data_IF_686288503317
#
_entry.id   IF_686288503317
#
_cell.length_a   1.000
_cell.length_b   1.000
_cell.length_c   1.000
_cell.angle_alpha   90.00
_cell.angle_beta   90.00
_cell.angle_gamma   90.00
#
_symmetry.space_group_name_H-M   'P 1'
#
loop_
_entity.id
_entity.type
_entity.pdbx_description
1 polymer ?
#
# COMPACT_ATOMS: atom_id res chain seq x y z
N UNK A 1 6.65 -31.45 -36.94
CA UNK A 1 6.74 -30.25 -37.83
C UNK A 1 5.74 -29.35 -37.78
N UNK A 2 5.67 -28.77 -36.59
CA UNK A 2 4.57 -27.64 -35.85
C UNK A 2 5.73 -26.38 -35.14
N UNK A 3 6.82 -26.64 -34.69
CA UNK A 3 7.41 -25.31 -34.30
C UNK A 3 8.02 -24.50 -35.11
N UNK A 4 7.81 -24.92 -36.27
CA UNK A 4 8.56 -24.38 -37.41
C UNK A 4 8.02 -22.83 -37.95
N UNK A 5 6.32 -23.09 -37.87
CA UNK A 5 5.28 -22.49 -37.98
C UNK A 5 5.07 -21.25 -37.66
N UNK A 6 4.92 -21.64 -36.06
CA UNK A 6 4.81 -20.79 -35.21
C UNK A 6 5.69 -19.39 -34.84
N UNK A 7 7.31 -19.60 -35.55
CA UNK A 7 8.53 -18.74 -35.52
C UNK A 7 8.12 -17.70 -37.13
N UNK A 8 7.61 -18.52 -37.60
CA UNK A 8 7.03 -16.92 -38.84
C UNK A 8 6.77 -16.42 -38.52
N UNK A 9 4.92 -16.72 -37.91
CA UNK A 9 4.19 -15.98 -37.69
C UNK A 9 4.92 -14.95 -36.87
N UNK A 10 5.99 -15.23 -35.96
CA UNK A 10 5.91 -13.97 -34.93
C UNK A 10 7.10 -13.18 -35.33
N UNK A 11 7.76 -13.42 -36.41
CA UNK A 11 8.70 -12.77 -37.35
C UNK A 11 7.81 -11.44 -38.58
N UNK A 12 6.69 -12.29 -38.74
CA UNK A 12 6.12 -10.81 -39.72
C UNK A 12 5.19 -10.01 -38.84
N UNK A 13 4.69 -10.45 -37.69
CA UNK A 13 4.24 -9.64 -36.45
C UNK A 13 5.10 -8.16 -36.15
N UNK A 14 6.26 -8.48 -35.92
CA UNK A 14 7.14 -7.98 -35.69
C UNK A 14 7.81 -7.16 -36.41
N UNK A 15 7.72 -7.73 -38.14
CA UNK A 15 8.20 -6.17 -39.03
C UNK A 15 7.05 -5.49 -39.36
N UNK A 16 5.79 -5.83 -39.29
CA UNK A 16 4.76 -5.31 -39.77
C UNK A 16 4.73 -3.77 -38.75
N UNK A 17 5.28 -3.96 -37.51
CA UNK A 17 5.35 -2.98 -36.57
C UNK A 17 6.12 -2.12 -36.66
N UNK A 18 7.15 -2.73 -36.85
CA UNK A 18 9.01 -1.63 -37.68
C UNK A 18 8.00 -1.00 -38.69
N UNK A 19 7.34 -1.26 -39.39
CA UNK A 19 6.92 -0.21 -40.35
C UNK A 19 5.87 0.82 -40.58
N UNK A 20 4.93 0.33 -39.72
CA UNK A 20 3.62 1.42 -39.15
C UNK A 20 4.14 2.37 -38.51
N UNK A 21 5.20 2.66 -37.75
CA UNK A 21 5.64 3.41 -36.55
C UNK A 21 7.36 4.14 -36.94
N UNK A 22 7.42 4.22 -38.41
CA UNK A 22 8.56 4.94 -38.73
C UNK A 22 8.41 6.52 -38.55
N UNK A 23 7.99 7.11 -37.82
CA UNK A 23 7.85 8.46 -37.50
C UNK A 23 9.05 9.42 -37.84
N UNK A 24 9.29 10.31 -39.04
CA UNK A 24 9.72 10.91 -39.21
C UNK A 24 10.88 11.52 -38.09
N UNK A 25 11.72 11.20 -38.19
CA UNK A 25 13.06 11.66 -36.79
C UNK A 25 12.87 13.40 -36.49
N UNK A 26 12.06 13.59 -35.76
CA UNK A 26 11.90 15.25 -35.24
C UNK A 26 12.94 15.63 -34.23
N UNK A 27 13.42 17.01 -34.69
CA UNK A 27 14.60 17.37 -34.28
C UNK A 27 14.52 16.96 -32.10
N UNK A 28 15.82 17.17 -31.59
CA UNK A 28 15.70 16.90 -30.24
C UNK A 28 14.98 18.10 -29.19
N UNK A 29 13.65 17.52 -28.73
CA UNK A 29 12.89 18.99 -27.66
C UNK A 29 13.77 19.47 -27.27
N UNK A 30 13.56 21.03 -27.14
CA UNK A 30 14.21 21.52 -26.26
C UNK A 30 13.85 21.44 -24.66
N UNK A 31 15.27 21.28 -23.99
CA UNK A 31 15.76 20.83 -22.70
C UNK A 31 14.16 20.49 -21.65
N UNK A 32 13.61 19.71 -20.72
CA UNK A 32 12.35 19.92 -20.27
C UNK A 32 12.36 21.14 -18.86
N UNK A 33 11.39 21.99 -18.96
CA UNK A 33 11.39 22.86 -18.25
C UNK A 33 12.26 22.14 -16.81
N UNK A 34 12.84 22.48 -15.83
CA UNK A 34 13.96 22.85 -15.04
C UNK A 34 12.93 22.63 -14.17
N UNK A 35 12.57 21.65 -13.49
CA UNK A 35 11.59 21.92 -12.06
C UNK A 35 12.29 22.14 -11.01
N UNK A 36 11.74 23.07 -10.43
CA UNK A 36 12.93 23.88 -9.24
C UNK A 36 12.64 22.58 -8.30
N UNK A 37 13.68 22.57 -7.77
CA UNK A 37 13.56 21.10 -6.39
C UNK A 37 12.71 21.87 -5.73
N UNK A 38 11.76 21.34 -5.11
CA UNK A 38 10.88 21.66 -4.12
C UNK A 38 12.08 20.48 -3.09
N UNK A 39 12.00 21.26 -1.70
CA UNK A 39 12.35 20.81 -0.41
C UNK A 39 11.18 20.12 0.01
N UNK A 40 11.30 18.82 0.20
CA UNK A 40 10.76 18.03 0.75
C UNK A 40 9.81 19.35 1.88
N UNK A 41 8.66 19.13 2.36
CA UNK A 41 8.33 19.77 3.21
C UNK A 41 8.32 18.66 4.67
N UNK A 42 8.70 19.45 5.79
CA UNK A 42 9.34 18.37 6.66
C UNK A 42 7.53 17.91 7.33
N UNK A 43 7.74 16.65 7.74
CA UNK A 43 6.26 15.84 7.56
C UNK A 43 5.64 16.56 9.14
N UNK A 44 4.54 17.49 8.82
CA UNK A 44 3.78 18.60 9.29
C UNK A 44 3.50 17.72 10.71
N UNK A 45 3.57 16.52 11.03
CA UNK A 45 3.16 15.66 12.29
C UNK A 45 4.23 14.86 13.18
N UNK A 46 4.57 15.59 13.22
CA UNK A 46 5.53 15.46 14.75
C UNK A 46 4.67 15.35 15.92
N UNK A 47 3.84 14.23 16.40
CA UNK A 47 3.30 14.20 17.38
C UNK A 47 3.93 14.90 18.43
N UNK A 48 2.96 16.04 19.26
CA UNK A 48 3.73 16.34 20.27
C UNK A 48 3.01 16.13 21.41
N UNK A 49 3.28 15.64 22.48
CA UNK A 49 2.51 15.72 24.16
C UNK A 49 1.83 17.06 24.47
N UNK A 50 0.65 17.43 24.61
CA UNK A 50 0.01 18.18 24.76
C UNK A 50 0.92 19.15 26.24
N UNK A 51 1.25 20.26 26.41
CA UNK A 51 2.36 21.28 26.95
C UNK A 51 1.59 21.61 28.24
N UNK A 52 0.30 21.06 28.37
CA UNK A 52 -0.16 21.61 29.77
C UNK A 52 -0.22 19.77 30.77
N UNK A 53 -0.54 18.79 29.84
CA UNK A 53 -0.93 17.67 30.48
C UNK A 53 0.02 16.39 30.44
N UNK A 54 1.38 17.13 29.58
CA UNK A 54 2.48 16.02 29.01
C UNK A 54 1.47 14.37 28.47
N UNK A 55 0.66 14.45 27.73
CA UNK A 55 -0.16 13.01 27.69
C UNK A 55 0.03 13.68 25.73
N UNK A 56 0.41 12.47 25.36
CA UNK A 56 0.09 12.20 23.89
C UNK A 56 -1.27 12.01 23.76
N UNK A 57 -2.15 12.78 22.50
CA UNK A 57 -3.48 12.68 22.21
C UNK A 57 -3.97 11.30 21.89
N UNK A 58 -4.92 10.70 22.22
CA UNK A 58 -4.91 9.24 22.37
C UNK A 58 -5.82 9.20 20.29
N UNK A 59 -5.21 8.43 19.72
CA UNK A 59 -5.27 8.56 18.16
C UNK A 59 -6.21 7.24 18.09
N UNK A 60 -7.34 7.00 17.45
CA UNK A 60 -7.68 6.31 16.04
C UNK A 60 -7.57 5.67 15.13
N UNK A 61 -6.95 4.59 14.58
CA UNK A 61 -6.77 4.32 13.23
C UNK A 61 -7.78 3.30 13.09
N UNK A 62 -8.26 3.47 11.77
CA UNK A 62 -9.85 3.20 11.18
C UNK A 62 -9.08 2.19 9.94
N UNK A 63 -9.01 0.58 9.82
CA UNK A 63 -8.07 0.31 8.75
C UNK A 63 -8.25 -1.60 8.72
N UNK A 64 -7.70 -2.54 7.87
CA UNK A 64 -7.81 -3.82 7.72
C UNK A 64 -6.62 -4.19 8.40
N UNK A 65 -6.91 -4.97 9.84
CA UNK A 65 -6.39 -6.25 10.50
C UNK A 65 -5.43 -6.71 10.03
N UNK A 66 -4.09 -6.98 9.63
CA UNK A 66 -3.26 -8.63 9.18
C UNK A 66 -2.81 -9.26 10.60
N UNK A 67 -3.65 -10.28 10.90
CA UNK A 67 -2.99 -11.31 11.66
C UNK A 67 -2.32 -11.96 10.69
N UNK A 68 -0.80 -12.56 11.74
CA UNK A 68 0.01 -13.02 11.05
C UNK A 68 -0.77 -14.62 9.80
N UNK A 69 -1.62 -15.48 10.23
CA UNK A 69 -2.43 -15.81 9.22
C UNK A 69 -2.91 -15.43 8.09
N UNK A 70 -3.51 -14.33 8.08
CA UNK A 70 -4.14 -13.41 7.03
C UNK A 70 -3.27 -12.79 6.29
N UNK A 71 -2.13 -12.78 6.81
CA UNK A 71 -0.84 -11.79 5.92
C UNK A 71 -0.28 -13.52 4.81
N UNK A 72 -0.27 -14.50 5.82
CA UNK A 72 0.41 -15.73 5.12
C UNK A 72 -0.60 -15.98 4.23
N UNK A 73 -1.83 -16.08 4.02
CA UNK A 73 -2.56 -16.31 3.04
C UNK A 73 -2.73 -15.55 1.95
N UNK A 74 -2.47 -14.08 1.97
CA UNK A 74 -2.18 -13.27 1.52
C UNK A 74 -0.97 -13.88 0.36
N UNK A 75 -0.12 -13.73 0.82
CA UNK A 75 1.50 -14.35 0.56
C UNK A 75 1.34 -15.86 -0.45
N UNK A 76 0.49 -16.74 0.08
CA UNK A 76 0.33 -17.88 -0.66
C UNK A 76 -0.28 -17.42 -1.89
N UNK A 77 -1.66 -16.83 -1.81
CA UNK A 77 -2.25 -16.11 -3.30
C UNK A 77 -1.44 -15.56 -4.10
N UNK A 78 -0.54 -14.60 -3.71
CA UNK A 78 0.69 -13.87 -4.52
C UNK A 78 1.32 -14.54 -5.08
N UNK A 79 1.71 -16.11 -4.58
CA UNK A 79 2.66 -16.65 -4.91
C UNK A 79 4.23 -16.03 -4.59
N UNK A 80 3.82 -15.10 -2.99
CA UNK A 80 5.08 -14.75 -2.85
C UNK A 80 6.19 -15.38 -1.85
N UNK A 81 7.26 -15.87 -2.40
CA UNK A 81 8.43 -16.81 -1.94
C UNK A 81 7.89 -17.38 -0.97
N UNK A 82 7.45 -18.93 -1.88
CA UNK A 82 6.43 -20.10 -1.07
C UNK A 82 7.54 -20.34 -0.61
N UNK A 83 8.39 -20.67 -0.57
CA UNK A 83 9.68 -21.09 0.10
C UNK A 83 10.33 -20.82 1.43
N UNK A 84 9.98 -19.75 1.58
CA UNK A 84 10.21 -18.76 2.48
C UNK A 84 9.40 -19.00 4.26
N UNK A 85 9.57 -18.49 5.18
CA UNK A 85 8.96 -18.29 6.16
C UNK A 85 8.38 -17.08 6.05
N UNK A 86 7.28 -17.11 6.78
CA UNK A 86 6.59 -16.02 7.15
C UNK A 86 7.26 -14.69 7.55
N UNK A 87 8.65 -14.82 8.60
CA UNK A 87 8.96 -13.42 9.39
C UNK A 87 9.85 -12.96 7.83
N UNK A 88 10.37 -13.90 6.96
CA UNK A 88 10.92 -13.22 5.88
C UNK A 88 10.27 -12.72 3.99
N UNK A 89 9.42 -13.06 4.42
CA UNK A 89 7.94 -12.57 3.31
C UNK A 89 7.32 -11.63 3.46
N UNK A 90 7.22 -11.13 4.62
CA UNK A 90 6.51 -10.41 5.48
C UNK A 90 6.54 -8.77 5.02
N UNK A 91 8.35 -8.36 5.25
CA UNK A 91 8.43 -7.11 4.85
C UNK A 91 8.28 -6.92 3.72
N UNK A 92 8.67 -7.82 2.46
CA UNK A 92 8.18 -7.50 0.89
C UNK A 92 6.54 -7.67 1.10
N UNK A 93 5.51 -8.25 1.25
CA UNK A 93 4.33 -8.20 1.37
C UNK A 93 3.65 -6.78 1.78
N UNK A 94 4.39 -6.56 2.75
CA UNK A 94 3.60 -5.12 3.19
C UNK A 94 4.25 -4.06 2.97
N UNK A 95 5.26 -4.02 1.92
CA UNK A 95 5.83 -3.08 0.55
C UNK A 95 5.16 -3.35 -0.43
N UNK A 96 4.81 -4.77 -1.05
CA UNK A 96 4.16 -4.62 -2.12
C UNK A 96 2.14 -4.44 -2.23
N UNK A 97 1.67 -4.42 -0.45
CA UNK A 97 0.19 -4.02 -0.25
C UNK A 97 0.37 -2.99 -0.13
N UNK A 98 1.42 -1.84 0.55
CA UNK A 98 1.65 -0.41 0.48
C UNK A 98 1.49 0.24 -0.89
N UNK A 99 2.68 -0.63 -1.86
CA UNK A 99 2.59 0.24 -3.64
C UNK A 99 1.52 0.04 -4.28
N UNK A 100 0.53 -0.98 -3.74
CA UNK A 100 -0.39 -1.21 -4.44
C UNK A 100 -2.00 -0.02 -3.87
N UNK A 101 -1.49 0.21 -2.93
CA UNK A 101 -2.53 1.39 -2.24
C UNK A 101 -2.46 2.70 -3.14
N UNK A 102 -3.86 3.49 -3.44
CA UNK A 102 -3.87 4.32 -4.36
C UNK A 102 -3.86 5.93 -3.52
N UNK A 103 -4.02 6.05 -2.48
CA UNK A 103 -4.28 7.37 -1.81
C UNK A 103 -2.68 7.60 -0.86
N UNK A 104 -1.72 6.35 -0.96
CA UNK A 104 -0.53 6.81 -1.02
C UNK A 104 0.45 7.17 -1.49
N UNK A 105 0.85 8.36 -1.28
CA UNK A 105 1.59 8.68 -2.64
C UNK A 105 3.18 8.49 -2.18
N UNK A 106 3.79 9.49 -1.64
CA UNK A 106 5.18 8.57 -1.29
C UNK A 106 5.48 8.56 0.14
N UNK A 107 4.56 8.81 1.16
CA UNK A 107 4.66 8.55 2.28
C UNK A 107 4.11 7.22 2.98
N UNK A 108 4.68 6.11 2.60
CA UNK A 108 4.09 4.11 2.77
C UNK A 108 4.52 4.09 4.34
N UNK A 109 4.96 5.10 5.19
CA UNK A 109 4.98 4.66 7.05
C UNK A 109 4.00 5.39 6.99
N UNK A 110 3.01 5.87 6.78
CA UNK A 110 1.84 6.57 7.36
C UNK A 110 0.65 5.06 7.01
N UNK A 111 0.97 4.00 6.19
CA UNK A 111 -0.06 3.19 6.34
C UNK A 111 -0.28 2.05 7.12
N UNK A 112 0.87 1.77 7.78
CA UNK A 112 1.39 0.71 8.98
C UNK A 112 1.08 1.16 10.28
N UNK A 113 0.30 0.41 11.20
CA UNK A 113 0.23 1.07 12.59
C UNK A 113 0.20 -0.69 12.94
N UNK A 114 1.14 -0.68 14.07
CA UNK A 114 0.89 -1.68 15.22
C UNK A 114 0.16 -1.35 16.30
N UNK A 115 -1.04 -2.04 16.44
CA UNK A 115 -2.32 -1.77 16.78
C UNK A 115 -2.26 -3.15 18.35
N UNK A 116 -2.94 -3.02 19.12
CA UNK A 116 -3.43 -4.18 19.96
C UNK A 116 -4.58 -4.82 19.49
N UNK A 117 -4.90 -6.39 19.34
CA UNK A 117 -6.39 -6.70 19.42
C UNK A 117 -7.35 -6.95 19.84
N UNK A 118 -8.25 -6.92 19.50
CA UNK A 118 -9.55 -6.80 20.68
C UNK A 118 -9.25 -8.00 21.90
N UNK A 119 -9.60 -7.19 23.21
CA UNK A 119 -9.25 -8.19 24.04
C UNK A 119 -9.99 -9.50 24.29
N UNK A 120 -10.81 -9.69 23.80
CA UNK A 120 -11.85 -11.43 23.94
C UNK A 120 -10.66 -12.80 23.13
N UNK A 121 -9.80 -11.95 21.74
CA UNK A 121 -9.69 -13.11 20.94
C UNK A 121 -8.21 -13.37 20.85
N UNK A 122 -7.43 -12.60 22.33
CA UNK A 122 -6.12 -12.92 22.36
C UNK A 122 -5.31 -13.01 21.38
N UNK A 123 -5.37 -12.21 20.14
CA UNK A 123 -4.79 -11.66 18.94
C UNK A 123 -3.43 -11.20 19.31
N UNK A 124 -3.09 -11.08 20.58
CA UNK A 124 -2.11 -9.55 20.93
C UNK A 124 -1.70 -8.51 19.98
N UNK A 125 -0.45 -8.36 19.27
CA UNK A 125 -0.17 -7.48 18.16
C UNK A 125 -0.66 -7.34 17.35
N UNK A 126 -1.20 -6.42 16.28
CA UNK A 126 -1.87 -6.80 14.82
C UNK A 126 -0.95 -5.74 14.05
N UNK A 127 -1.01 -5.98 12.70
CA UNK A 127 -0.05 -5.21 12.06
C UNK A 127 -1.71 -4.43 11.23
N UNK A 128 -1.81 -3.63 11.35
CA UNK A 128 -3.00 -3.06 10.45
C UNK A 128 -2.90 -1.94 9.42
N UNK A 129 -3.53 -2.07 8.27
CA UNK A 129 -3.70 -1.17 6.97
C UNK A 129 -4.13 -0.42 7.43
N UNK A 130 -3.52 1.21 7.67
CA UNK A 130 -4.65 2.55 7.56
C UNK A 130 -5.29 2.66 6.34
N UNK A 131 -6.91 2.81 6.54
CA UNK A 131 -7.40 3.57 5.50
C UNK A 131 -7.82 5.14 5.84
N UNK A 132 -8.24 5.35 7.30
CA UNK A 132 -7.82 6.92 7.85
C UNK A 132 -7.52 6.86 9.55
N UNK A 133 -8.24 7.84 10.01
CA UNK A 133 -7.87 7.66 11.32
C UNK A 133 -8.79 9.19 11.94
N UNK A 134 -8.49 9.80 13.28
CA UNK A 134 -9.51 10.58 14.18
C UNK A 134 -8.60 11.71 14.42
N UNK A 135 -7.11 11.65 13.86
CA UNK A 135 -6.12 12.60 13.74
C UNK A 135 -6.88 13.98 13.47
N UNK A 136 -7.17 13.92 12.16
CA UNK A 136 -7.64 15.15 11.57
C UNK A 136 -9.11 14.80 10.78
N UNK A 137 -10.05 16.12 10.77
CA UNK A 137 -11.20 15.94 9.61
C UNK A 137 -11.03 15.07 8.64
N UNK A 138 -9.93 15.58 7.96
CA UNK A 138 -9.63 14.67 6.69
C UNK A 138 -9.22 13.72 6.57
N UNK A 139 -8.75 13.08 7.75
CA UNK A 139 -8.35 11.41 8.27
C UNK A 139 -9.50 10.75 8.07
N UNK A 140 -10.73 11.28 9.21
CA UNK A 140 -11.97 10.97 9.54
C UNK A 140 -13.02 11.17 8.11
N UNK A 141 -12.83 11.49 7.07
CA UNK A 141 -13.15 11.45 5.93
C UNK A 141 -12.98 9.84 5.67
N UNK A 142 -11.70 10.04 5.56
CA UNK A 142 -11.08 8.94 4.55
C UNK A 142 -11.02 7.81 5.31
N UNK A 143 -11.51 7.47 7.01
CA UNK A 143 -12.12 6.44 7.47
C UNK A 143 -13.20 5.95 6.64
N UNK A 144 -14.34 7.15 6.45
CA UNK A 144 -15.68 6.75 5.92
C UNK A 144 -15.78 6.51 4.11
N UNK A 145 -14.40 6.53 3.65
CA UNK A 145 -14.07 6.34 2.31
C UNK A 145 -14.63 5.39 1.76
N UNK A 146 -15.58 4.56 1.36
CA UNK A 146 -16.07 3.56 0.79
C UNK A 146 -15.22 3.15 -0.33
N UNK A 147 -14.57 4.35 -1.52
CA UNK A 147 -14.19 3.86 -2.03
C UNK A 147 -12.48 3.48 -2.15
N UNK A 148 -12.15 3.50 -0.88
CA UNK A 148 -10.90 3.31 -0.34
C UNK A 148 -10.58 1.83 0.54
N UNK A 149 -11.71 1.37 1.05
CA UNK A 149 -12.09 0.47 1.85
C UNK A 149 -12.26 -0.76 0.50
N UNK A 150 -12.87 -0.37 -0.76
CA UNK A 150 -13.24 -1.20 -1.89
C UNK A 150 -11.83 -1.36 -2.81
N UNK A 151 -11.06 -0.04 -2.60
CA UNK A 151 -9.18 -0.30 -3.45
C UNK A 151 -8.49 -1.60 -2.31
N UNK A 152 -8.26 -1.20 -0.98
CA UNK A 152 -8.13 -2.16 -0.18
C UNK A 152 -8.35 -3.61 -0.58
N UNK A 153 -9.87 -3.84 -0.86
CA UNK A 153 -10.41 -5.25 -0.68
C UNK A 153 -9.95 -5.76 -1.94
N UNK A 154 -9.72 -4.98 -3.00
CA UNK A 154 -9.58 -5.54 -4.50
C UNK A 154 -7.69 -6.05 -4.31
N UNK A 155 -7.24 -5.20 -3.33
CA UNK A 155 -5.69 -5.81 -3.33
C UNK A 155 -5.57 -6.77 -2.62
N UNK A 156 -6.23 -7.11 -1.44
CA UNK A 156 -6.13 -7.90 -0.58
C UNK A 156 -7.08 -8.99 -0.85
N UNK A 157 -7.66 -9.10 -1.93
CA UNK A 157 -8.75 -10.13 -2.00
C UNK A 157 -9.87 -10.88 -1.10
N UNK A 158 -10.45 -11.88 -1.18
CA UNK A 158 -11.18 -12.16 -0.06
C UNK A 158 -10.57 -12.71 0.91
N UNK A 159 -10.30 -12.22 1.92
CA UNK A 159 -9.62 -12.90 3.21
C UNK A 159 -10.45 -12.69 4.24
N UNK A 160 -11.84 -12.58 3.91
CA UNK A 160 -12.73 -12.19 5.23
C UNK A 160 -12.59 -11.30 6.19
N UNK A 161 -11.49 -10.59 6.45
CA UNK A 161 -11.25 -9.33 7.08
C UNK A 161 -11.78 -8.01 6.72
N UNK A 162 -12.17 -7.34 7.70
CA UNK A 162 -13.34 -6.36 7.74
C UNK A 162 -12.24 -5.27 8.97
N UNK A 163 -12.54 -3.98 8.16
CA UNK A 163 -12.12 -2.67 8.76
C UNK A 163 -12.35 -2.58 9.72
N UNK A 164 -11.78 -2.21 11.23
CA UNK A 164 -12.40 -1.61 12.32
C UNK A 164 -11.47 -0.45 13.16
N UNK A 165 -11.71 -0.04 14.19
CA UNK A 165 -11.15 1.28 14.65
C UNK A 165 -10.74 0.43 15.87
N UNK A 166 -8.95 0.85 15.50
CA UNK A 166 -8.09 0.30 16.52
C UNK A 166 -7.14 1.78 17.48
N UNK A 167 -6.83 1.16 18.74
CA UNK A 167 -6.13 2.65 19.36
C UNK A 167 -4.45 2.35 18.38
N UNK A 168 -3.77 3.30 18.09
CA UNK A 168 -2.75 3.39 17.38
C UNK A 168 -1.57 3.05 18.52
N UNK A 169 -1.38 3.69 20.01
CA UNK A 169 -0.84 3.09 21.22
C UNK A 169 -1.55 2.40 22.00
N UNK A 170 -1.13 1.90 22.87
CA UNK A 170 -0.95 1.00 23.87
C UNK A 170 -1.72 1.20 24.93
N UNK A 171 -1.35 2.64 25.23
CA UNK A 171 -1.31 3.53 26.67
C UNK A 171 -2.71 4.26 26.68
N UNK A 172 -3.43 3.71 25.71
CA UNK A 172 -4.84 4.54 25.87
C UNK A 172 -6.12 3.36 25.92
N UNK A 173 -5.83 2.21 26.48
CA UNK A 173 -6.82 1.37 26.89
C UNK A 173 -7.57 1.75 27.77
#
# INVERSE_FOLDING_TARGET
MAKQLKQWQVTELMAKWSTENATPQSEPPANPPVIPFKHPKPPRRVRRQDPKTGKMPAVKVYGFPFPDHVLEAWCDLVGLHPNKALQDRMPYALEMIAASTPWCGWDRSRLWAIVKGPPKEGFGYLKLLIVGSNETASDLQNANNAARVQAVREIIGDLEIEPAWYWRNHNFN
#
